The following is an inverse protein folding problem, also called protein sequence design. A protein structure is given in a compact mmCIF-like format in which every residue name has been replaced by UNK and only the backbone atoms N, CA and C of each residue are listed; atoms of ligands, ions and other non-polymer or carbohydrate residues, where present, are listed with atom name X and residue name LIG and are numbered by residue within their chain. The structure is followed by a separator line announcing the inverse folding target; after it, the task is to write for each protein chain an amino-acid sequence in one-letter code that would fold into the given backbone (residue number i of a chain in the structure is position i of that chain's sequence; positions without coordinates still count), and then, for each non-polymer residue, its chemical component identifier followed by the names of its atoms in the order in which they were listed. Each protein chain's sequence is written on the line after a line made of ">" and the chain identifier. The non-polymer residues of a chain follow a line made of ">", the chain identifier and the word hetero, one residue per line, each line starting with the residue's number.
data_IF_909908065188
#
_entry.id   IF_909908065188
#
_cell.length_a   1.000
_cell.length_b   1.000
_cell.length_c   1.000
_cell.angle_alpha   90.00
_cell.angle_beta   90.00
_cell.angle_gamma   90.00
#
_symmetry.space_group_name_H-M   'P 1'
#
loop_
_entity.id
_entity.type
_entity.pdbx_description
1 polymer ?
#
# COMPACT_ATOMS: atom_id res chain seq x y z
N UNK A 1 37.99 -12.60 30.44
CA UNK A 1 36.17 -12.85 29.99
C UNK A 1 36.63 -11.94 28.81
N UNK A 2 36.45 -12.54 27.37
CA UNK A 2 36.32 -11.39 25.77
C UNK A 2 35.10 -11.11 25.51
N UNK A 3 34.49 -10.12 25.79
CA UNK A 3 33.92 -9.47 24.84
C UNK A 3 33.87 -10.17 23.57
N UNK A 4 33.06 -10.62 22.49
CA UNK A 4 32.93 -10.79 21.20
C UNK A 4 32.31 -9.97 20.51
N UNK A 5 32.90 -9.55 19.92
CA UNK A 5 32.47 -8.73 18.60
C UNK A 5 31.50 -9.03 17.71
N UNK A 6 30.43 -9.30 17.44
CA UNK A 6 29.10 -9.72 16.35
C UNK A 6 28.40 -8.34 16.16
N UNK A 7 28.41 -7.45 15.91
CA UNK A 7 27.44 -6.47 15.86
C UNK A 7 28.17 -6.21 14.33
N UNK A 8 28.48 -7.28 13.60
CA UNK A 8 28.43 -6.83 12.10
C UNK A 8 28.34 -8.08 11.19
N UNK A 9 26.92 -8.42 10.84
CA UNK A 9 26.86 -8.93 9.47
C UNK A 9 24.52 -8.89 9.45
N UNK A 10 24.55 -7.86 9.33
CA UNK A 10 22.84 -8.23 9.20
C UNK A 10 22.84 -6.85 7.44
N UNK A 11 23.97 -6.91 6.89
CA UNK A 11 23.87 -6.58 5.50
C UNK A 11 23.51 -6.75 4.60
N UNK A 12 22.00 -7.94 4.44
CA UNK A 12 21.82 -9.18 3.51
C UNK A 12 20.85 -9.19 2.77
N UNK A 13 19.97 -7.89 3.48
CA UNK A 13 17.94 -8.17 2.88
C UNK A 13 17.76 -6.45 2.43
N UNK A 14 19.18 -6.29 1.96
CA UNK A 14 18.76 -4.98 0.82
C UNK A 14 18.52 -4.76 -0.70
N UNK A 15 17.81 -6.44 -0.97
CA UNK A 15 17.80 -6.56 -2.47
C UNK A 15 16.25 -6.93 -2.95
N UNK A 16 16.22 -6.62 -4.13
CA UNK A 16 14.58 -7.56 -4.20
C UNK A 16 13.53 -7.56 -3.44
N UNK A 17 13.00 -6.15 -3.17
CA UNK A 17 11.74 -5.64 -3.08
C UNK A 17 11.24 -5.63 -4.67
N UNK A 18 11.46 -6.28 -5.21
CA UNK A 18 10.35 -6.56 -6.87
C UNK A 18 8.92 -6.39 -6.47
N UNK A 19 9.03 -5.34 -6.84
CA UNK A 19 7.15 -4.47 -6.39
C UNK A 19 6.79 -5.51 -7.58
N UNK A 20 5.74 -6.32 -7.52
CA UNK A 20 4.72 -6.61 -8.27
C UNK A 20 3.64 -5.48 -8.55
N UNK A 21 4.43 -4.37 -8.50
CA UNK A 21 3.11 -3.23 -8.56
C UNK A 21 2.03 -3.48 -9.95
N UNK A 22 0.97 -3.73 -9.20
CA UNK A 22 0.09 -3.66 -10.85
C UNK A 22 0.19 -2.80 -11.18
N UNK A 23 -0.07 -2.39 -12.50
CA UNK A 23 0.35 -1.81 -13.52
C UNK A 23 -0.98 -0.90 -13.56
N UNK A 24 -1.19 0.37 -13.99
CA UNK A 24 -2.83 0.80 -14.36
C UNK A 24 -3.24 -0.38 -14.97
N UNK A 25 -3.25 -0.63 -16.44
CA UNK A 25 -3.84 -1.62 -17.06
C UNK A 25 -4.21 -3.30 -16.28
N UNK A 26 -3.50 -3.89 -15.05
CA UNK A 26 -3.64 -5.04 -14.88
C UNK A 26 -4.45 -4.68 -13.46
N UNK A 27 -4.51 -3.47 -12.83
CA UNK A 27 -5.49 -3.21 -11.78
C UNK A 27 -6.78 -2.48 -12.25
N UNK A 28 -6.89 -1.79 -13.55
CA UNK A 28 -8.60 -2.04 -14.06
C UNK A 28 -8.65 -3.00 -15.12
N UNK A 29 -7.90 -4.18 -15.72
CA UNK A 29 -8.36 -5.60 -15.25
C UNK A 29 -9.24 -6.21 -14.49
N UNK A 30 -8.29 -6.25 -13.86
CA UNK A 30 -8.64 -6.81 -12.08
C UNK A 30 -10.05 -6.39 -11.69
N UNK A 31 -10.25 -5.29 -11.56
CA UNK A 31 -11.02 -3.93 -11.50
C UNK A 31 -12.61 -4.62 -12.36
N UNK A 32 -12.74 -4.42 -13.75
CA UNK A 32 -13.24 -5.05 -14.72
C UNK A 32 -13.69 -6.12 -14.37
N UNK A 33 -12.94 -7.27 -14.27
CA UNK A 33 -13.05 -8.67 -13.76
C UNK A 33 -13.91 -9.13 -12.66
N UNK A 34 -13.87 -7.82 -11.61
CA UNK A 34 -14.65 -8.20 -10.34
C UNK A 34 -15.68 -7.52 -10.35
N UNK A 35 -16.45 -6.41 -11.02
CA UNK A 35 -17.41 -6.08 -11.44
C UNK A 35 -18.10 -5.88 -12.27
N UNK A 36 -17.47 -6.65 -13.57
CA UNK A 36 -18.19 -6.78 -14.70
C UNK A 36 -18.25 -5.40 -15.45
N UNK A 37 -16.72 -4.88 -15.56
CA UNK A 37 -17.14 -3.31 -16.14
C UNK A 37 -17.03 -3.43 -17.60
N UNK A 38 -17.32 -2.59 -18.36
CA UNK A 38 -17.13 -2.42 -19.79
C UNK A 38 -16.03 -2.36 -20.44
N UNK A 39 -15.85 -2.85 -21.80
CA UNK A 39 -14.60 -2.15 -21.69
C UNK A 39 -14.16 -1.09 -21.86
N UNK A 40 -15.34 -0.05 -22.38
CA UNK A 40 -15.22 1.60 -22.90
C UNK A 40 -14.82 1.93 -20.95
N UNK A 41 -15.73 1.29 -19.79
CA UNK A 41 -15.35 1.95 -18.45
C UNK A 41 -13.87 1.35 -17.94
N UNK A 42 -13.44 0.23 -18.41
CA UNK A 42 -12.30 -0.20 -18.03
C UNK A 42 -11.38 0.76 -18.93
N UNK A 43 -11.43 1.12 -19.97
CA UNK A 43 -9.97 2.49 -20.44
C UNK A 43 -10.43 3.27 -19.56
N UNK A 44 -11.43 3.93 -19.20
CA UNK A 44 -11.52 5.21 -18.38
C UNK A 44 -10.69 5.00 -17.12
N UNK A 45 -11.03 3.95 -16.12
CA UNK A 45 -10.30 3.50 -15.28
C UNK A 45 -8.94 3.58 -15.40
N UNK A 46 -8.57 3.06 -15.92
CA UNK A 46 -7.47 2.46 -17.18
C UNK A 46 -6.21 4.13 -16.70
N UNK A 47 -6.98 5.16 -17.75
CA UNK A 47 -6.61 5.98 -17.90
C UNK A 47 -6.57 7.08 -16.04
N UNK A 48 -6.98 6.60 -15.13
CA UNK A 48 -7.59 7.46 -13.71
C UNK A 48 -6.71 6.30 -13.23
N UNK A 49 -6.12 5.52 -12.98
CA UNK A 49 -4.95 4.69 -12.74
C UNK A 49 -3.90 5.18 -13.02
N UNK A 50 -3.77 5.39 -14.00
CA UNK A 50 -2.36 5.95 -14.65
C UNK A 50 -1.85 7.29 -13.88
N UNK A 51 -2.87 8.39 -14.18
CA UNK A 51 -2.96 9.65 -13.55
C UNK A 51 -2.78 9.29 -12.17
N UNK A 52 -3.15 8.62 -11.22
CA UNK A 52 -3.20 8.45 -9.89
C UNK A 52 -1.72 8.01 -9.46
N UNK A 53 -1.01 7.06 -10.28
CA UNK A 53 0.13 6.56 -10.14
C UNK A 53 1.28 7.59 -10.32
N UNK A 54 1.20 8.40 -11.43
CA UNK A 54 1.85 9.90 -11.79
C UNK A 54 1.92 10.39 -10.28
N UNK A 55 0.75 11.22 -9.78
CA UNK A 55 0.96 11.97 -8.49
C UNK A 55 1.54 10.97 -7.56
N UNK A 56 1.09 10.09 -7.34
CA UNK A 56 1.37 8.67 -6.45
C UNK A 56 3.37 8.75 -6.18
N UNK A 57 3.74 8.88 -7.18
CA UNK A 57 5.45 8.60 -7.81
C UNK A 57 5.78 9.66 -7.22
N UNK A 58 5.23 11.39 -7.91
CA UNK A 58 5.84 12.56 -7.34
C UNK A 58 5.98 12.48 -5.93
N UNK A 59 4.75 12.49 -5.22
CA UNK A 59 4.63 12.46 -3.66
C UNK A 59 5.30 11.52 -3.00
N UNK A 60 5.59 10.14 -3.41
CA UNK A 60 6.81 9.14 -2.94
C UNK A 60 8.21 10.11 -2.84
N UNK A 61 8.56 10.52 -4.22
CA UNK A 61 9.98 11.01 -4.17
C UNK A 61 9.89 12.12 -3.50
N UNK A 62 9.21 13.35 -3.22
CA UNK A 62 8.93 14.41 -2.85
C UNK A 62 9.01 13.91 -0.96
N UNK A 63 8.87 12.97 -0.89
CA UNK A 63 8.80 12.73 1.00
C UNK A 63 10.09 11.55 1.00
N UNK A 64 10.78 10.89 0.18
CA UNK A 64 12.01 10.15 0.35
C UNK A 64 12.86 11.69 0.08
N UNK A 65 12.83 12.90 -0.50
CA UNK A 65 13.92 14.21 -0.26
C UNK A 65 13.74 14.24 0.87
N UNK A 66 12.68 14.09 1.72
CA UNK A 66 12.43 15.27 3.01
C UNK A 66 12.24 13.99 3.79
N UNK A 67 12.87 12.92 3.52
CA UNK A 67 13.24 11.75 5.05
C UNK A 67 13.94 11.96 5.88
N UNK A 68 15.16 12.80 5.24
CA UNK A 68 16.31 12.94 6.68
C UNK A 68 16.01 14.17 7.04
N UNK A 69 15.23 15.75 6.62
CA UNK A 69 14.58 16.36 7.56
C UNK A 69 13.22 15.77 8.66
N UNK A 70 12.58 15.34 8.06
CA UNK A 70 11.51 15.09 8.96
C UNK A 70 11.80 13.46 10.30
N UNK A 71 12.63 13.65 10.47
CA UNK A 71 12.95 12.71 11.70
C UNK A 71 12.57 13.61 13.07
N UNK A 72 12.00 14.40 13.77
CA UNK A 72 11.88 14.69 14.80
C UNK A 72 10.37 14.74 15.56
N UNK A 73 9.32 14.37 14.78
CA UNK A 73 7.93 14.53 15.03
C UNK A 73 7.32 12.74 14.36
N UNK A 74 7.28 11.51 14.96
CA UNK A 74 7.11 10.37 14.57
C UNK A 74 5.74 10.18 14.21
N UNK A 75 4.70 11.03 15.19
CA UNK A 75 3.18 10.89 15.12
C UNK A 75 2.68 11.87 13.98
N UNK A 76 3.11 13.62 14.56
CA UNK A 76 2.95 14.37 13.46
C UNK A 76 3.09 13.68 12.02
N UNK A 77 4.17 13.10 11.73
CA UNK A 77 4.29 12.66 9.76
C UNK A 77 3.70 11.28 10.24
N UNK A 78 3.26 10.61 11.01
CA UNK A 78 2.08 9.75 10.42
C UNK A 78 0.78 9.91 10.55
N UNK A 79 0.39 10.95 11.34
CA UNK A 79 -1.01 11.58 10.86
C UNK A 79 -1.07 12.74 9.49
N UNK A 80 -0.25 13.21 9.36
CA UNK A 80 -0.48 14.12 8.01
C UNK A 80 0.36 13.28 6.22
N UNK A 81 0.83 12.28 6.81
CA UNK A 81 0.59 11.63 5.83
C UNK A 81 -0.64 10.20 5.79
N UNK A 82 -1.60 9.62 6.82
CA UNK A 82 -2.48 9.55 6.69
C UNK A 82 -3.34 10.36 6.14
N UNK A 83 -3.50 11.51 6.03
CA UNK A 83 -4.27 12.76 6.01
C UNK A 83 -4.34 12.61 4.34
N UNK A 84 -2.91 12.83 4.12
CA UNK A 84 -2.92 12.86 2.34
C UNK A 84 -3.40 12.17 1.56
N UNK A 85 -3.28 10.62 2.16
CA UNK A 85 -3.45 9.66 1.86
C UNK A 85 -4.73 9.68 1.40
N UNK A 86 -5.33 9.86 2.57
CA UNK A 86 -7.04 9.57 2.99
C UNK A 86 -7.92 11.03 1.87
N UNK A 87 -7.40 12.32 1.65
CA UNK A 87 -7.58 13.31 0.26
C UNK A 87 -7.51 12.14 -0.71
N UNK A 88 -6.17 11.76 -0.99
CA UNK A 88 -6.12 11.45 -2.26
C UNK A 88 -6.94 10.20 -2.65
N UNK A 89 -7.13 9.08 -1.60
CA UNK A 89 -8.40 8.33 -2.00
C UNK A 89 -9.84 8.77 -2.03
N UNK A 90 -10.29 9.72 -1.49
CA UNK A 90 -11.40 10.01 -1.20
C UNK A 90 -11.96 10.90 -2.91
N UNK A 91 -10.54 11.32 -3.28
CA UNK A 91 -10.59 12.23 -4.89
C UNK A 91 -10.78 11.01 -5.50
N UNK A 92 -9.84 10.34 -5.69
CA UNK A 92 -10.47 8.86 -6.66
C UNK A 92 -11.35 8.39 -6.29
N UNK A 93 -12.25 8.13 -5.15
CA UNK A 93 -13.13 7.22 -5.05
C UNK A 93 -14.37 7.83 -5.89
N UNK A 94 -14.01 9.41 -5.44
CA UNK A 94 -15.14 10.30 -6.41
C UNK A 94 -15.14 9.77 -8.19
N UNK A 95 -14.22 10.11 -8.37
CA UNK A 95 -13.71 10.00 -10.23
C UNK A 95 -13.99 9.14 -10.24
N UNK A 96 -13.83 7.76 -9.91
CA UNK A 96 -13.91 6.40 -10.06
C UNK A 96 -15.68 6.10 -10.23
N UNK A 97 -16.97 7.04 -9.18
CA UNK A 97 -17.96 6.76 -9.09
C UNK A 97 -18.50 7.23 -10.17
N UNK A 98 -17.80 8.39 -10.41
CA UNK A 98 -18.64 9.03 -12.31
C UNK A 98 -18.28 8.12 -13.25
N UNK A 99 -16.96 7.48 -13.34
CA UNK A 99 -16.99 6.56 -14.30
C UNK A 99 -17.78 5.19 -14.23
N UNK A 100 -17.76 4.52 -13.62
CA UNK A 100 -18.44 3.08 -13.42
C UNK A 100 -20.06 3.47 -12.17
N UNK A 101 -20.00 3.95 -11.91
CA UNK A 101 -21.58 4.66 -11.31
C UNK A 101 -21.89 4.15 -10.04
N UNK A 102 -22.62 4.61 -9.11
CA UNK A 102 -22.87 4.32 -8.06
C UNK A 102 -22.84 2.51 -7.51
N UNK A 103 -23.68 2.27 -8.14
CA UNK A 103 -23.80 0.59 -7.80
C UNK A 103 -22.36 0.07 -7.94
N UNK A 104 -21.59 -0.28 -8.63
CA UNK A 104 -20.44 -0.25 -9.00
C UNK A 104 -19.12 0.16 -7.50
N UNK A 105 -19.41 1.21 -7.13
CA UNK A 105 -18.68 1.55 -6.67
C UNK A 105 -19.06 1.33 -5.05
N UNK A 106 -20.39 0.54 -4.90
CA UNK A 106 -20.52 0.09 -3.32
C UNK A 106 -19.96 -0.97 -3.19
N UNK A 107 -20.16 -2.25 -4.59
CA UNK A 107 -19.45 -3.54 -4.71
C UNK A 107 -18.12 -3.39 -4.44
N UNK A 108 -17.31 -2.45 -4.96
CA UNK A 108 -15.79 -1.83 -4.93
C UNK A 108 -15.71 -1.91 -3.72
N UNK A 109 -16.16 -0.49 -2.83
CA UNK A 109 -16.01 -0.77 -1.56
C UNK A 109 -16.26 -2.08 -0.71
N UNK A 110 -17.14 -2.78 -0.96
CA UNK A 110 -17.39 -4.43 0.05
C UNK A 110 -16.00 -5.05 -0.32
N UNK A 111 -15.75 -5.30 -1.62
CA UNK A 111 -14.22 -5.88 -2.42
C UNK A 111 -13.11 -5.22 -1.39
N UNK A 112 -13.26 -4.16 -1.32
CA UNK A 112 -11.77 -3.25 -0.33
C UNK A 112 -12.06 -3.22 0.51
N UNK A 113 -13.21 -3.56 1.69
CA UNK A 113 -13.53 -3.76 3.03
C UNK A 113 -12.92 -5.12 3.58
N UNK A 114 -13.64 -6.14 2.25
CA UNK A 114 -12.94 -7.87 2.67
C UNK A 114 -11.63 -7.97 2.66
N UNK A 115 -10.58 -7.31 1.62
CA UNK A 115 -9.44 -7.23 1.63
C UNK A 115 -8.47 -6.13 2.71
N UNK A 116 -9.30 -5.21 3.30
CA UNK A 116 -8.69 -4.76 4.30
C UNK A 116 -8.97 -5.83 5.74
N UNK A 117 -10.01 -6.31 5.67
CA UNK A 117 -10.65 -7.57 6.95
C UNK A 117 -9.37 -8.18 6.80
N UNK A 118 -9.23 -8.65 5.63
CA UNK A 118 -8.15 -9.93 5.68
C UNK A 118 -6.94 -9.85 5.87
N UNK A 119 -6.32 -9.00 5.65
CA UNK A 119 -5.02 -7.71 5.49
C UNK A 119 -5.20 -7.41 7.26
N UNK A 120 -5.85 -6.85 7.97
CA UNK A 120 -6.03 -6.84 9.25
C UNK A 120 -5.74 -7.98 10.13
N UNK A 121 -6.31 -9.30 9.66
CA UNK A 121 -6.78 -10.48 10.09
C UNK A 121 -5.54 -11.22 10.25
N UNK A 122 -4.74 -11.27 8.90
CA UNK A 122 -3.21 -11.83 8.83
C UNK A 122 -2.34 -10.74 9.77
N UNK A 123 -2.48 -9.75 9.80
CA UNK A 123 -1.66 -8.72 11.01
C UNK A 123 -1.66 -9.14 12.56
N UNK A 124 -2.96 -10.08 12.87
CA UNK A 124 -3.12 -10.40 14.13
C UNK A 124 -2.75 -11.90 14.02
N UNK A 125 -1.70 -12.43 13.14
CA UNK A 125 -0.85 -13.66 13.27
C UNK A 125 0.27 -13.77 14.55
N UNK A 126 0.34 -13.74 15.38
CA UNK A 126 1.54 -14.20 16.37
C UNK A 126 2.54 -14.36 15.43
N UNK A 127 2.51 -14.18 14.60
CA UNK A 127 3.88 -15.26 13.71
C UNK A 127 5.49 -14.88 14.10
N UNK A 128 5.93 -13.85 14.39
CA UNK A 128 7.52 -13.77 14.24
C UNK A 128 8.12 -13.28 15.67
N UNK A 129 7.40 -13.53 16.53
CA UNK A 129 8.42 -12.90 17.72
C UNK A 129 7.91 -14.19 19.35
N UNK A 130 8.92 -15.40 18.79
CA UNK A 130 9.10 -16.62 19.73
C UNK A 130 9.64 -17.51 18.69
N UNK A 131 11.64 -17.18 18.74
CA UNK A 131 12.26 -18.46 18.36
C UNK A 131 13.66 -18.08 19.10
N UNK A 132 13.42 -17.91 20.33
CA UNK A 132 14.27 -18.08 21.66
C UNK A 132 13.75 -19.37 22.09
N UNK A 133 13.90 -20.46 22.06
CA UNK A 133 13.47 -22.00 22.81
C UNK A 133 14.98 -21.46 23.88
N UNK A 134 14.10 -21.59 25.33
CA UNK A 134 15.08 -21.83 26.35
C UNK A 134 15.82 -23.17 26.00
N UNK A 135 17.57 -23.28 25.62
CA UNK A 135 17.96 -24.85 26.00
C UNK A 135 18.06 -24.90 27.52
N UNK A 136 16.91 -25.84 28.08
CA UNK A 136 17.39 -26.36 29.72
C UNK A 136 18.25 -27.51 29.32
N UNK A 137 19.27 -27.01 30.41
CA UNK A 137 20.61 -27.38 31.19
C UNK A 137 20.31 -29.02 31.23
#
# INVERSE_FOLDING_TARGET
>A
MSFSLMAQQNTGRQGQRTEMRWTAKERSEKMAKQLNLSDEQKAKVEALFEKQDAKRKEMMAKQMEKRDEMTQDREARRKEMMEMRNQAVAENDAELETIIGKEKMDEWKKVRDEQQKTMRGDAKRPGRRNMQAPQTK
#
